data_IF_798296472998
#
_entry.id   IF_798296472998
#
_cell.length_a   1.000
_cell.length_b   1.000
_cell.length_c   1.000
_cell.angle_alpha   90.00
_cell.angle_beta   90.00
_cell.angle_gamma   90.00
#
_symmetry.space_group_name_H-M   'P 1'
#
loop_
_entity.id
_entity.type
_entity.pdbx_description
1 polymer ?
#
# COMPACT_ATOMS: atom_id res chain seq x y z
N UNK A 1 -16.18 -7.56 9.42
CA UNK A 1 -15.63 -6.25 8.84
C UNK A 1 -15.50 -6.42 7.68
N UNK A 2 -16.60 -5.74 6.74
CA UNK A 2 -16.04 -5.78 5.81
C UNK A 2 -16.22 -4.13 5.49
N UNK A 3 -15.54 -3.49 4.23
CA UNK A 3 -15.22 -1.88 3.82
C UNK A 3 -15.02 -1.33 4.82
N UNK A 4 -14.21 -1.79 6.25
CA UNK A 4 -13.80 -0.71 7.18
C UNK A 4 -12.02 -0.63 6.96
N UNK A 5 -11.39 -1.16 5.46
CA UNK A 5 -10.18 -0.88 5.59
C UNK A 5 -9.26 -1.90 5.70
N UNK A 6 -9.65 -2.76 6.89
CA UNK A 6 -8.62 -3.59 7.70
C UNK A 6 -8.03 -4.69 6.66
N UNK A 7 -8.82 -5.16 5.47
CA UNK A 7 -8.60 -5.88 4.94
C UNK A 7 -6.93 -6.04 4.23
N UNK A 8 -6.60 -4.50 4.00
CA UNK A 8 -5.04 -4.30 3.40
C UNK A 8 -3.57 -4.93 4.86
N UNK A 9 -4.30 -4.38 5.91
CA UNK A 9 -3.52 -4.49 7.02
C UNK A 9 -3.29 -6.05 7.21
N UNK A 10 -4.62 -6.56 7.26
CA UNK A 10 -4.70 -8.15 7.63
C UNK A 10 -4.22 -8.97 6.73
N UNK A 11 -3.56 -8.39 5.57
CA UNK A 11 -3.36 -9.45 4.23
C UNK A 11 -1.47 -9.24 4.93
N UNK A 12 -0.99 -8.19 4.82
CA UNK A 12 0.41 -7.86 4.80
C UNK A 12 1.22 -8.42 6.05
N UNK A 13 0.32 -8.06 7.83
CA UNK A 13 0.72 -8.44 8.75
C UNK A 13 0.57 -10.37 8.66
N UNK A 14 -0.14 -11.16 8.13
CA UNK A 14 -0.18 -12.19 7.65
C UNK A 14 0.90 -12.56 6.97
N UNK A 15 1.45 -11.81 6.45
CA UNK A 15 2.44 -12.41 5.27
C UNK A 15 2.03 -13.09 3.81
N UNK A 16 0.76 -11.99 3.78
CA UNK A 16 -0.23 -12.79 2.21
C UNK A 16 -0.22 -11.44 1.27
N UNK A 17 0.22 -11.19 -0.03
CA UNK A 17 0.06 -10.73 -0.72
C UNK A 17 -1.29 -10.13 -1.37
N UNK A 18 -1.33 -9.05 -1.30
CA UNK A 18 -2.52 -8.28 -2.00
C UNK A 18 -2.62 -7.87 -3.42
N UNK A 19 -3.60 -8.78 -3.70
CA UNK A 19 -4.20 -9.21 -5.35
C UNK A 19 -5.48 -8.73 -5.87
N UNK A 20 -5.07 -7.76 -6.63
CA UNK A 20 -6.31 -6.58 -7.57
C UNK A 20 -6.09 -7.45 -8.58
N UNK A 21 -6.56 -8.68 -8.52
CA UNK A 21 -6.58 -8.89 -10.17
C UNK A 21 -8.94 -8.86 -10.47
N UNK A 22 -9.06 -7.20 -10.40
CA UNK A 22 -10.56 -7.30 -10.31
C UNK A 22 -11.00 -7.60 -12.02
N UNK A 23 -11.45 -8.54 -12.44
CA UNK A 23 -12.10 -8.40 -13.74
C UNK A 23 -13.08 -7.26 -14.19
N UNK A 24 -12.75 -6.52 -14.89
CA UNK A 24 -13.68 -5.11 -15.56
C UNK A 24 -12.93 -4.51 -15.94
N UNK A 25 -14.04 -3.04 -16.39
CA UNK A 25 -13.71 -2.03 -17.19
C UNK A 25 -12.57 -1.20 -16.80
N UNK A 26 -12.41 -1.28 -15.52
CA UNK A 26 -11.46 -0.12 -14.61
C UNK A 26 -10.03 -0.88 -15.23
N UNK A 27 -9.37 -1.73 -15.54
CA UNK A 27 -7.66 -1.74 -16.15
C UNK A 27 -7.91 -2.10 -17.71
N UNK A 28 -7.96 -0.93 -18.64
CA UNK A 28 -7.55 -1.98 -19.97
C UNK A 28 -6.09 -2.08 -20.17
N UNK A 29 -4.99 -2.08 -19.33
CA UNK A 29 -3.27 -1.99 -19.53
C UNK A 29 -2.57 -2.84 -17.99
N UNK A 30 -3.65 -2.51 -16.65
CA UNK A 30 -2.95 -3.70 -15.79
C UNK A 30 -3.83 -4.06 -14.91
N UNK A 31 -4.13 -5.56 -15.81
CA UNK A 31 -4.86 -6.72 -14.97
C UNK A 31 -4.73 -7.23 -13.99
N UNK A 32 -2.88 -7.10 -13.77
CA UNK A 32 -2.48 -8.22 -12.16
C UNK A 32 -1.54 -7.10 -11.42
N UNK A 33 -2.11 -6.08 -10.72
CA UNK A 33 -1.80 -5.80 -9.52
C UNK A 33 -1.37 -6.84 -8.04
N UNK A 34 -0.15 -6.91 -8.16
CA UNK A 34 0.34 -7.92 -6.96
C UNK A 34 1.02 -7.00 -6.31
N UNK A 35 0.83 -6.53 -4.98
CA UNK A 35 1.97 -6.00 -3.53
C UNK A 35 2.28 -7.07 -2.89
N UNK A 36 3.09 -7.33 -2.92
CA UNK A 36 3.65 -8.18 -1.91
C UNK A 36 4.26 -7.43 -0.64
N UNK A 37 4.05 -7.91 0.57
CA UNK A 37 4.15 -7.67 2.27
C UNK A 37 5.50 -6.76 2.47
N UNK A 38 5.93 -7.16 1.58
CA UNK A 38 7.72 -6.52 1.69
C UNK A 38 8.08 -5.37 0.64
N UNK A 39 6.94 -4.64 -0.07
CA UNK A 39 6.99 -3.71 -0.91
C UNK A 39 6.92 -2.50 -0.26
N UNK A 40 7.54 -1.88 -0.99
CA UNK A 40 7.71 -0.05 0.02
C UNK A 40 6.66 0.28 -0.03
N UNK A 41 5.74 0.28 -1.18
CA UNK A 41 4.19 0.60 -1.09
C UNK A 41 3.39 0.66 -0.19
N UNK A 42 3.32 -0.91 0.88
CA UNK A 42 2.92 -1.19 2.15
C UNK A 42 2.84 -0.01 2.94
N UNK A 43 3.54 0.85 3.08
CA UNK A 43 4.12 2.16 3.76
C UNK A 43 3.58 3.34 3.31
N UNK A 44 3.13 4.32 3.60
CA UNK A 44 2.77 5.49 3.62
C UNK A 44 4.04 7.03 3.61
N UNK A 45 4.49 7.13 2.88
CA UNK A 45 5.42 8.44 2.74
C UNK A 45 4.98 9.26 4.08
N UNK A 46 5.88 9.68 4.55
CA UNK A 46 5.58 11.11 5.54
C UNK A 46 5.31 11.94 5.01
N UNK A 47 4.52 12.79 5.39
CA UNK A 47 3.88 14.37 4.85
C UNK A 47 4.79 14.90 4.86
N UNK A 48 5.43 15.76 3.38
CA UNK A 48 6.34 16.75 3.06
C UNK A 48 6.56 17.59 4.12
N UNK A 49 5.17 18.16 4.51
CA UNK A 49 5.22 19.42 5.50
C UNK A 49 6.12 18.82 6.95
N UNK A 50 6.11 17.48 7.77
CA UNK A 50 6.71 17.35 8.44
C UNK A 50 8.38 16.97 8.45
N UNK A 51 8.48 16.24 7.43
CA UNK A 51 9.76 16.15 7.12
C UNK A 51 10.57 17.49 6.84
N UNK A 52 10.13 18.79 6.30
CA UNK A 52 10.51 19.93 6.40
C UNK A 52 10.58 20.84 7.68
N UNK A 53 9.39 20.41 8.89
CA UNK A 53 9.77 21.06 10.03
C UNK A 53 10.97 20.29 10.71
N UNK A 54 11.05 19.00 10.57
CA UNK A 54 12.48 18.54 11.80
C UNK A 54 12.82 17.85 10.62
N UNK A 55 14.49 18.01 10.38
CA UNK A 55 14.77 17.51 9.12
C UNK A 55 15.92 16.16 9.52
N UNK A 56 15.45 15.85 10.90
CA UNK A 56 16.05 14.18 11.39
C UNK A 56 14.85 13.34 11.02
N UNK A 57 13.98 13.64 10.11
CA UNK A 57 13.35 12.77 9.51
C UNK A 57 13.51 12.27 8.72
N UNK A 58 13.49 10.77 8.37
CA UNK A 58 14.13 9.93 6.96
C UNK A 58 12.46 9.84 6.37
N UNK A 59 12.87 9.80 5.03
CA UNK A 59 11.42 9.34 4.23
C UNK A 59 11.44 7.41 3.90
N UNK A 60 10.32 7.52 4.35
CA UNK A 60 9.85 6.12 4.21
C UNK A 60 10.40 5.36 2.72
N UNK A 61 10.62 4.21 1.94
CA UNK A 61 11.91 4.30 1.54
C UNK A 61 9.88 3.85 0.15
#
# INVERSE_FOLDING_TARGET
MAFEGHRAGDLFRNNRPLVRAYPGFHSLDRYNQTINPTDARVVFFLPDREVQINPNLEQNP
#
